data_IF_598814951560
#
_entry.id   IF_598814951560
#
_cell.length_a   1.000
_cell.length_b   1.000
_cell.length_c   1.000
_cell.angle_alpha   90.00
_cell.angle_beta   90.00
_cell.angle_gamma   90.00
#
_symmetry.space_group_name_H-M   'P 1'
#
loop_
_entity.id
_entity.type
_entity.pdbx_description
1 polymer ?
#
# COMPACT_ATOMS: atom_id res chain seq x y z
N UNK A 1 -9.69 -0.61 10.52
CA UNK A 1 -8.62 -0.89 10.07
C UNK A 1 -8.42 -1.76 8.78
N UNK A 2 -7.59 -1.15 7.91
CA UNK A 2 -7.77 -2.03 6.91
C UNK A 2 -6.51 -3.12 6.51
N UNK A 3 -6.87 -4.08 6.21
CA UNK A 3 -5.68 -4.95 5.82
C UNK A 3 -5.70 -5.19 3.86
N UNK A 4 -5.10 -6.12 3.30
CA UNK A 4 -4.86 -6.61 2.03
C UNK A 4 -6.18 -7.52 1.53
N UNK A 5 -6.67 -8.59 3.26
CA UNK A 5 -7.43 -9.15 3.00
C UNK A 5 -8.97 -8.39 2.41
N UNK A 6 -9.08 -7.30 3.36
CA UNK A 6 -10.35 -6.91 3.01
C UNK A 6 -10.51 -5.58 1.66
N UNK A 7 -9.05 -4.99 1.30
CA UNK A 7 -8.75 -4.31 -0.15
C UNK A 7 -8.94 -4.63 -1.17
N UNK A 8 -8.24 -6.47 -1.14
CA UNK A 8 -8.72 -7.31 -2.55
C UNK A 8 -9.46 -6.65 -3.06
N UNK A 9 -11.15 -7.36 -2.65
CA UNK A 9 -12.08 -7.20 -3.67
C UNK A 9 -12.46 -5.85 -4.09
N UNK A 10 -11.93 -4.53 -3.34
CA UNK A 10 -11.86 -3.40 -3.70
C UNK A 10 -11.00 -3.06 -5.04
N UNK A 11 -9.54 -3.58 -4.73
CA UNK A 11 -8.90 -3.17 -5.46
C UNK A 11 -8.69 -3.86 -6.98
N UNK A 12 -9.20 -5.53 -7.12
CA UNK A 12 -9.36 -5.77 -8.10
C UNK A 12 -10.72 -5.79 -8.82
N UNK A 13 -11.46 -4.97 -8.20
CA UNK A 13 -12.97 -4.49 -9.13
C UNK A 13 -12.60 -3.15 -10.12
N UNK A 14 -11.29 -2.47 -9.49
CA UNK A 14 -10.60 -1.34 -10.61
C UNK A 14 -10.43 -2.21 -11.84
N UNK A 15 -10.01 -1.19 -12.87
CA UNK A 15 -9.96 -1.45 -14.58
C UNK A 15 -8.71 -2.17 -14.19
N UNK A 16 -7.62 -2.84 -14.99
CA UNK A 16 -6.69 -2.92 -14.93
C UNK A 16 -5.92 -3.57 -13.76
N UNK A 17 -6.22 -3.87 -12.99
CA UNK A 17 -5.78 -4.06 -11.77
C UNK A 17 -5.39 -5.54 -11.43
N UNK A 18 -4.56 -5.81 -10.85
CA UNK A 18 -3.95 -7.14 -10.91
C UNK A 18 -3.48 -7.71 -9.85
N UNK A 19 -3.57 -8.77 -9.10
CA UNK A 19 -2.84 -9.48 -7.89
C UNK A 19 -1.72 -9.29 -8.46
N UNK A 20 -0.01 -8.68 -7.51
CA UNK A 20 0.83 -8.93 -7.48
C UNK A 20 1.36 -10.00 -7.33
N UNK A 21 2.15 -10.93 -7.94
CA UNK A 21 2.71 -12.36 -7.83
C UNK A 21 4.50 -12.18 -6.71
N UNK A 22 4.66 -10.70 -6.42
CA UNK A 22 5.26 -10.20 -5.38
C UNK A 22 4.63 -9.91 -4.13
N UNK A 23 3.59 -10.40 -3.45
CA UNK A 23 2.81 -10.43 -2.84
C UNK A 23 3.29 -9.41 -1.35
N UNK A 24 4.76 -9.32 -1.31
CA UNK A 24 5.06 -9.07 0.17
C UNK A 24 5.74 -7.43 -0.41
N UNK A 25 6.13 -7.01 -1.58
CA UNK A 25 6.74 -5.97 -1.93
C UNK A 25 5.28 -5.24 -3.09
N UNK A 26 4.71 -6.10 -3.39
CA UNK A 26 3.70 -5.18 -4.59
C UNK A 26 2.29 -5.96 -4.01
N UNK A 27 1.52 -5.42 -3.65
CA UNK A 27 -0.02 -6.75 -3.53
C UNK A 27 -0.78 -6.56 -4.34
N UNK A 28 -1.00 -5.38 -5.48
CA UNK A 28 -1.83 -4.58 -6.47
C UNK A 28 -0.96 -4.03 -7.30
N UNK A 29 -1.06 -4.61 -8.93
CA UNK A 29 -0.49 -3.43 -9.65
C UNK A 29 -1.30 -3.54 -11.14
N UNK A 30 -0.44 -2.20 -11.80
CA UNK A 30 -1.27 -2.27 -13.20
C UNK A 30 -0.02 -1.88 -13.99
N UNK A 31 -0.15 -2.86 -14.90
CA UNK A 31 1.00 -3.09 -16.28
C UNK A 31 2.18 -3.03 -15.53
N UNK A 32 2.43 -3.81 -14.49
CA UNK A 32 3.75 -4.22 -13.62
C UNK A 32 3.70 -2.96 -12.73
N UNK A 33 3.50 -1.85 -12.21
CA UNK A 33 3.56 -0.73 -11.49
C UNK A 33 2.41 -0.68 -10.40
N UNK A 34 3.04 -1.05 -8.62
CA UNK A 34 2.56 -1.24 -7.74
C UNK A 34 2.11 -0.11 -7.31
N UNK A 35 0.49 -0.72 -7.16
CA UNK A 35 -0.18 0.60 -6.78
C UNK A 35 -0.57 0.74 -5.14
N UNK A 36 -0.83 -0.64 -4.47
CA UNK A 36 -0.63 -0.84 -2.80
C UNK A 36 0.10 -1.97 -2.52
N UNK A 37 -0.20 -1.86 -1.41
CA UNK A 37 1.10 -3.08 -0.57
C UNK A 37 1.31 -2.87 0.79
N UNK A 38 1.47 -3.64 1.57
CA UNK A 38 1.62 -4.03 3.33
C UNK A 38 2.46 -2.81 3.18
N UNK A 39 2.73 -1.84 4.47
CA UNK A 39 3.46 -1.14 4.85
C UNK A 39 4.65 -1.96 6.07
N UNK A 40 5.78 -2.11 5.72
CA UNK A 40 7.02 -2.34 6.54
C UNK A 40 7.53 -1.19 6.91
N UNK A 41 8.23 -0.94 8.73
CA UNK A 41 8.33 0.25 8.53
C UNK A 41 9.64 0.02 9.41
N UNK A 42 10.31 0.76 10.31
CA UNK A 42 11.53 0.30 11.55
C UNK A 42 11.00 1.00 12.80
N UNK A 43 10.73 0.65 13.44
CA UNK A 43 11.14 1.10 14.65
C UNK A 43 11.81 2.15 15.78
N UNK A 44 13.63 1.64 15.27
CA UNK A 44 14.68 1.99 15.79
C UNK A 44 15.58 2.41 13.90
N UNK A 45 16.84 3.25 14.36
CA UNK A 45 17.52 3.36 13.40
C UNK A 45 18.46 2.01 12.89
N UNK A 46 18.54 1.52 11.75
CA UNK A 46 19.11 0.09 11.48
C UNK A 46 18.51 -0.89 12.04
N UNK A 47 17.20 -0.91 12.73
CA UNK A 47 16.59 -1.76 12.93
C UNK A 47 16.29 -2.63 11.87
N UNK A 48 15.29 -4.21 12.02
CA UNK A 48 15.04 -5.11 11.00
C UNK A 48 13.37 -4.03 10.75
N UNK A 49 13.22 -3.96 9.41
CA UNK A 49 11.31 -3.68 9.06
C UNK A 49 10.76 -4.59 9.33
N UNK A 50 9.74 -4.20 10.40
CA UNK A 50 8.20 -4.82 10.48
C UNK A 50 6.99 -4.43 9.92
N UNK A 51 6.14 -5.35 9.45
CA UNK A 51 4.66 -5.29 9.03
C UNK A 51 4.66 -4.16 10.20
N UNK A 52 3.81 -3.23 9.39
CA UNK A 52 2.53 -2.27 10.54
C UNK A 52 1.44 -2.46 9.97
N UNK A 53 0.58 -3.42 10.82
CA UNK A 53 -0.58 -4.05 10.65
C UNK A 53 -1.72 -2.29 10.63
N UNK A 54 -2.77 -2.75 9.91
CA UNK A 54 -3.74 -2.11 9.19
C UNK A 54 -3.35 -0.71 9.04
N UNK A 55 -2.00 -1.17 8.54
CA UNK A 55 -1.58 0.18 7.45
C UNK A 55 -0.99 -0.01 5.98
N UNK A 56 -1.95 0.27 5.02
CA UNK A 56 -1.09 0.25 3.58
C UNK A 56 -0.80 1.44 3.01
N UNK A 57 0.18 1.04 2.03
CA UNK A 57 0.97 2.04 1.45
C UNK A 57 0.18 2.46 0.10
N UNK A 58 -0.16 3.29 -0.47
CA UNK A 58 -0.66 3.48 -1.36
C UNK A 58 0.23 4.55 -2.62
N UNK A 59 0.10 4.15 -3.98
CA UNK A 59 1.02 4.92 -4.78
C UNK A 59 -0.36 6.42 -5.02
N UNK A 60 0.57 7.39 -5.05
CA UNK A 60 -0.59 8.64 -5.31
C UNK A 60 0.57 9.54 -5.91
N UNK A 61 0.81 10.76 -7.00
CA UNK A 61 1.23 12.40 -6.97
C UNK A 61 1.28 12.71 -5.89
N UNK A 62 2.57 13.16 -5.85
CA UNK A 62 3.06 13.83 -4.73
C UNK A 62 2.00 15.30 -4.08
N UNK A 63 1.27 16.02 -5.23
CA UNK A 63 0.47 16.95 -4.22
C UNK A 63 -0.72 15.89 -3.79
N UNK A 64 -1.08 15.06 -4.33
CA UNK A 64 -2.48 14.42 -3.53
C UNK A 64 -1.50 14.08 -1.98
N UNK A 65 -0.59 13.37 -1.92
CA UNK A 65 0.12 12.83 -0.59
C UNK A 65 0.07 13.96 0.32
N UNK A 66 0.51 15.48 -0.15
CA UNK A 66 0.44 16.07 0.81
C UNK A 66 -1.08 16.66 1.29
N UNK A 67 -1.70 16.90 0.80
CA UNK A 67 -3.05 17.08 0.71
C UNK A 67 -3.88 15.83 1.60
N UNK A 68 -3.57 14.84 1.45
CA UNK A 68 -3.84 13.76 2.32
C UNK A 68 -3.29 13.69 3.39
N UNK A 69 -1.74 14.24 3.46
CA UNK A 69 -1.06 14.18 4.96
C UNK A 69 -1.48 15.42 5.97
N UNK A 70 -2.08 16.42 5.33
CA UNK A 70 -2.71 17.85 5.85
C UNK A 70 -4.21 17.82 6.53
N UNK A 71 -4.92 16.67 5.79
CA UNK A 71 -6.06 16.32 6.56
C UNK A 71 -5.95 15.02 7.30
N UNK A 72 -4.68 14.25 7.59
CA UNK A 72 -4.69 13.23 8.33
C UNK A 72 -4.66 13.65 9.45
N UNK A 73 -5.85 12.58 10.67
CA UNK A 73 -6.31 13.18 11.84
C UNK A 73 -4.95 13.02 12.86
#
# INVERSE_FOLDING_TARGET
>A
MVDLVTLRPLALALPEVVASRERQRRAFEVHGKGIAWSYFARAAPKARRELVVGVIAVRCPLPEKEMLIEVAP
#
